data_IF_450836133605
#
_entry.id   IF_450836133605
#
_cell.length_a   1.000
_cell.length_b   1.000
_cell.length_c   1.000
_cell.angle_alpha   90.00
_cell.angle_beta   90.00
_cell.angle_gamma   90.00
#
_symmetry.space_group_name_H-M   'P 1'
#
loop_
_entity.id
_entity.type
_entity.pdbx_description
1 polymer ?
#
# COMPACT_ATOMS: atom_id res chain seq x y z
N UNK A 1 -6.22 -13.87 -19.93
CA UNK A 1 -6.22 -13.85 -18.69
C UNK A 1 -7.33 -14.83 -18.27
N UNK A 2 -7.38 -15.44 -17.33
CA UNK A 2 -8.72 -16.88 -17.16
C UNK A 2 -9.48 -15.91 -15.91
N UNK A 3 -10.69 -16.31 -15.86
CA UNK A 3 -12.13 -16.04 -15.13
C UNK A 3 -11.63 -15.48 -13.54
N UNK A 4 -10.63 -16.59 -12.82
CA UNK A 4 -10.32 -16.63 -11.53
C UNK A 4 -9.19 -15.50 -11.89
N UNK A 5 -8.30 -15.48 -12.26
CA UNK A 5 -6.94 -14.19 -12.13
C UNK A 5 -7.75 -12.85 -12.36
N UNK A 6 -8.76 -12.35 -13.03
CA UNK A 6 -9.69 -11.56 -13.10
C UNK A 6 -10.24 -10.96 -11.71
N UNK A 7 -11.01 -12.11 -11.21
CA UNK A 7 -11.33 -11.98 -9.98
C UNK A 7 -10.60 -11.82 -8.69
N UNK A 8 -9.06 -12.05 -9.00
CA UNK A 8 -8.09 -12.35 -7.46
C UNK A 8 -7.84 -10.47 -8.24
N UNK A 9 -7.55 -10.18 -9.00
CA UNK A 9 -7.16 -8.94 -9.47
C UNK A 9 -7.85 -7.70 -8.92
N UNK A 10 -9.42 -7.79 -9.00
CA UNK A 10 -10.31 -6.94 -8.46
C UNK A 10 -10.19 -7.16 -7.21
N UNK A 11 -9.89 -7.94 -6.75
CA UNK A 11 -9.84 -8.23 -5.22
C UNK A 11 -9.27 -7.36 -4.46
N UNK A 12 -7.63 -7.85 -5.28
CA UNK A 12 -6.66 -7.16 -4.81
C UNK A 12 -6.63 -5.41 -4.86
N UNK A 13 -7.09 -4.95 -5.86
CA UNK A 13 -7.15 -3.40 -6.25
C UNK A 13 -8.58 -2.82 -5.26
N UNK A 14 -9.39 -3.54 -5.00
CA UNK A 14 -10.66 -2.92 -3.85
C UNK A 14 -9.84 -3.21 -2.23
N UNK A 15 -9.34 -3.94 -2.43
CA UNK A 15 -8.04 -3.91 -0.95
C UNK A 15 -7.44 -2.96 -0.74
N UNK A 16 -6.75 -2.53 -1.87
CA UNK A 16 -6.03 -1.47 -1.82
C UNK A 16 -6.51 -0.04 -1.37
N UNK A 17 -7.68 0.11 -2.44
CA UNK A 17 -8.82 0.76 -2.03
C UNK A 17 -9.00 1.59 -0.79
N UNK A 18 -9.87 -0.01 -0.02
CA UNK A 18 -10.19 0.12 1.30
C UNK A 18 -8.84 0.64 2.34
N UNK A 19 -7.27 -0.25 2.08
CA UNK A 19 -6.61 0.43 3.23
C UNK A 19 -6.27 1.68 2.44
N UNK A 20 -5.97 2.48 1.43
CA UNK A 20 -6.48 4.02 1.28
C UNK A 20 -6.69 4.56 2.14
N UNK A 21 -8.27 4.27 2.13
CA UNK A 21 -9.44 5.23 3.07
C UNK A 21 -8.94 5.05 4.45
N UNK A 22 -8.19 4.03 4.76
CA UNK A 22 -8.25 3.55 6.17
C UNK A 22 -6.90 4.40 6.58
N UNK A 23 -6.08 4.48 5.88
CA UNK A 23 -5.04 5.39 6.34
C UNK A 23 -5.43 6.83 6.29
N UNK A 24 -5.98 7.54 5.15
CA UNK A 24 -6.86 8.87 5.01
C UNK A 24 -7.30 8.87 6.85
N UNK A 25 -8.13 8.48 6.55
CA UNK A 25 -9.30 8.33 7.95
C UNK A 25 -8.39 8.45 9.62
N UNK A 26 -7.28 7.96 9.29
CA UNK A 26 -6.25 7.88 10.58
C UNK A 26 -5.01 8.93 10.54
N UNK A 27 -4.69 9.37 9.53
CA UNK A 27 -3.42 10.24 9.50
C UNK A 27 -3.84 11.58 9.16
N UNK A 28 -5.19 11.84 8.39
CA UNK A 28 -5.85 12.75 7.75
C UNK A 28 -5.05 13.59 6.91
N UNK A 29 -5.53 13.91 5.50
CA UNK A 29 -5.40 14.57 4.73
C UNK A 29 -4.00 15.80 4.53
N UNK A 30 -3.38 15.12 4.08
CA UNK A 30 -1.79 16.09 4.18
C UNK A 30 -1.14 16.10 3.11
N UNK A 31 -1.22 17.01 2.23
CA UNK A 31 -0.02 17.27 1.51
C UNK A 31 1.49 16.86 1.60
N UNK A 32 2.24 15.61 0.91
CA UNK A 32 3.07 15.14 0.96
C UNK A 32 3.82 15.42 -0.25
N UNK A 33 5.43 15.77 -0.08
CA UNK A 33 6.39 15.68 -1.54
C UNK A 33 6.34 14.18 -1.95
N UNK A 34 7.22 14.12 -3.06
CA UNK A 34 7.47 12.79 -3.49
C UNK A 34 8.48 11.83 -2.35
N UNK A 35 8.90 12.70 -2.06
CA UNK A 35 10.24 12.81 -1.33
C UNK A 35 9.72 11.73 0.08
N UNK A 36 8.70 12.58 0.27
CA UNK A 36 7.80 12.11 1.73
C UNK A 36 7.36 11.34 1.99
N UNK A 37 6.41 10.55 0.69
CA UNK A 37 5.84 9.50 0.53
C UNK A 37 6.65 8.11 0.06
N UNK A 38 7.88 8.51 -0.47
CA UNK A 38 9.23 7.36 -0.34
C UNK A 38 9.26 6.78 1.03
N UNK A 39 9.45 7.61 1.57
CA UNK A 39 10.50 7.54 3.12
C UNK A 39 9.22 6.71 4.00
N UNK A 40 7.75 7.30 4.08
CA UNK A 40 6.60 6.64 4.44
C UNK A 40 6.88 5.16 3.73
N UNK A 41 6.90 4.94 2.58
CA UNK A 41 7.12 3.54 1.76
C UNK A 41 7.75 2.86 2.85
N UNK A 42 8.98 3.77 3.00
CA UNK A 42 10.46 2.80 3.36
C UNK A 42 10.42 2.19 4.50
N UNK A 43 9.35 3.03 5.60
CA UNK A 43 9.26 2.81 6.93
C UNK A 43 8.27 1.00 7.17
N UNK A 44 7.20 1.61 5.97
CA UNK A 44 6.16 0.07 6.06
C UNK A 44 6.57 -0.71 5.20
N UNK A 45 7.53 -0.84 4.69
CA UNK A 45 8.50 -2.12 4.05
C UNK A 45 9.35 -2.36 4.86
N UNK A 46 10.48 -1.64 6.03
CA UNK A 46 10.36 -1.94 7.27
C UNK A 46 9.46 -2.76 8.09
N UNK A 47 8.29 -2.14 8.58
CA UNK A 47 7.26 -3.07 9.31
C UNK A 47 6.63 -4.48 8.91
N UNK A 48 7.08 -4.58 7.04
CA UNK A 48 6.62 -5.45 6.79
C UNK A 48 7.90 -6.67 6.81
N UNK A 49 8.93 -6.33 6.66
CA UNK A 49 10.16 -7.35 7.16
C UNK A 49 10.28 -7.98 8.56
N UNK A 50 10.19 -6.95 9.44
CA UNK A 50 10.02 -6.82 10.40
C UNK A 50 8.53 -7.84 11.21
N UNK A 51 7.98 -7.79 10.53
CA UNK A 51 6.55 -8.54 10.79
C UNK A 51 6.35 -10.13 10.48
N UNK A 52 7.25 -10.17 9.31
CA UNK A 52 7.68 -11.45 8.42
C UNK A 52 8.77 -12.14 9.53
N UNK A 53 9.38 -11.85 10.22
CA UNK A 53 10.45 -12.29 11.07
C UNK A 53 10.01 -12.18 12.66
N UNK A 54 8.79 -11.51 13.44
CA UNK A 54 8.31 -11.65 14.55
C UNK A 54 7.20 -12.62 14.32
N UNK A 55 6.44 -13.14 12.88
CA UNK A 55 5.13 -13.58 13.33
C UNK A 55 4.87 -14.64 12.59
N UNK A 56 6.46 -15.54 12.51
CA UNK A 56 6.31 -16.69 11.57
C UNK A 56 5.47 -16.43 9.95
N UNK A 57 5.74 -15.35 9.76
CA UNK A 57 5.67 -15.42 7.72
C UNK A 57 4.51 -14.61 7.56
N UNK A 58 4.17 -15.28 6.32
CA UNK A 58 4.07 -14.71 5.41
C UNK A 58 2.33 -13.17 5.67
N UNK A 59 1.31 -13.71 6.53
CA UNK A 59 0.27 -12.99 7.09
C UNK A 59 0.36 -11.54 7.62
N UNK A 60 1.14 -11.42 7.82
CA UNK A 60 1.13 -9.84 8.52
C UNK A 60 2.15 -9.24 7.81
N UNK A 61 3.13 -9.71 7.51
CA UNK A 61 4.44 -8.88 5.89
C UNK A 61 3.56 -8.74 4.93
N UNK A 62 1.75 -10.00 4.51
CA UNK A 62 1.51 -9.13 3.58
C UNK A 62 0.48 -7.86 3.98
N UNK A 63 0.11 -8.36 5.26
CA UNK A 63 -0.72 -6.52 5.37
C UNK A 63 -0.06 -5.46 5.63
N UNK A 64 1.36 -5.64 5.94
CA UNK A 64 2.01 -4.58 5.70
C UNK A 64 2.66 -4.12 4.75
N UNK A 65 2.84 -5.08 3.67
CA UNK A 65 2.72 -5.15 1.89
C UNK A 65 1.35 -4.26 1.35
N UNK A 66 0.10 -4.31 2.41
CA UNK A 66 -0.80 -3.77 1.37
C UNK A 66 -0.79 -2.47 2.01
N UNK A 67 -0.11 -2.02 2.89
CA UNK A 67 -0.11 -0.47 3.39
C UNK A 67 0.86 0.19 2.56
N UNK A 68 2.09 -0.47 2.11
CA UNK A 68 3.08 0.17 1.15
C UNK A 68 2.49 0.59 -0.14
N UNK A 69 1.53 0.04 -0.60
CA UNK A 69 1.13 -0.18 -1.83
C UNK A 69 -0.12 1.17 -1.83
N UNK A 70 -0.81 1.27 -0.85
CA UNK A 70 -1.72 2.14 -0.55
C UNK A 70 -0.82 3.59 -0.14
N UNK A 71 0.35 3.55 0.49
CA UNK A 71 0.73 4.89 0.24
C UNK A 71 1.42 5.07 -1.49
N UNK A 72 1.78 4.35 -1.76
CA UNK A 72 2.18 4.35 -3.50
C UNK A 72 1.02 4.74 -4.03
N UNK A 73 0.03 4.59 -4.09
CA UNK A 73 -1.94 5.02 -4.36
C UNK A 73 -1.85 6.25 -4.25
N UNK A 74 -1.70 6.39 -2.64
CA UNK A 74 -1.49 7.73 -1.91
C UNK A 74 -0.60 9.14 -3.37
N UNK A 75 0.64 8.79 -3.25
CA UNK A 75 1.43 9.16 -3.93
C UNK A 75 0.92 9.71 -5.10
N UNK A 76 0.48 8.51 -6.21
CA UNK A 76 0.31 9.44 -7.28
C UNK A 76 -1.06 10.11 -7.97
N UNK A 77 -2.16 9.40 -6.71
CA UNK A 77 -3.01 10.49 -6.54
C UNK A 77 -2.94 12.06 -6.20
N UNK A 78 -2.31 12.15 -5.77
CA UNK A 78 -1.79 13.62 -5.36
C UNK A 78 -0.72 13.99 -6.50
N UNK A 79 0.19 13.13 -6.86
CA UNK A 79 1.23 14.06 -8.18
C UNK A 79 0.77 13.82 -9.63
N UNK A 80 -0.22 12.42 -9.65
CA UNK A 80 -0.68 12.00 -11.02
C UNK A 80 0.72 10.98 -11.13
N UNK A 81 0.13 10.18 -12.58
CA UNK A 81 0.67 9.10 -13.35
C UNK A 81 1.93 9.87 -13.89
N UNK A 82 2.65 8.96 -14.17
CA UNK A 82 3.68 8.80 -15.37
C UNK A 82 4.24 7.77 -15.85
N UNK A 83 3.88 7.22 -17.15
CA UNK A 83 4.14 6.28 -17.91
C UNK A 83 5.68 5.95 -19.01
N UNK A 84 5.80 5.14 -19.06
CA UNK A 84 6.83 4.85 -20.04
C UNK A 84 6.36 4.87 -21.33
#
# INVERSE_FOLDING_TARGET
MNQAQALLQEAIFQAIARERRYQDDKYGPKPHTVANFLLIMEAELDEAKRAWVKSEGDQNALREILQVIAVGVACLEQHGIVER
#
